data_IF_217501138016
#
_entry.id   IF_217501138016
#
_cell.length_a   1.000
_cell.length_b   1.000
_cell.length_c   1.000
_cell.angle_alpha   90.00
_cell.angle_beta   90.00
_cell.angle_gamma   90.00
#
_symmetry.space_group_name_H-M   'P 1'
#
loop_
_entity.id
_entity.type
_entity.pdbx_description
1 polymer ?
#
# COMPACT_ATOMS: atom_id res chain seq x y z
N UNK A 1 19.23 -28.27 19.08
CA UNK A 1 19.53 -27.33 18.31
C UNK A 1 18.80 -26.12 18.70
N UNK A 2 18.85 -24.88 19.30
CA UNK A 2 18.20 -23.88 19.97
C UNK A 2 17.10 -23.54 18.65
N UNK A 3 16.00 -23.36 19.46
CA UNK A 3 14.14 -23.19 18.69
C UNK A 3 14.68 -21.24 18.72
N UNK A 4 14.22 -20.98 17.58
CA UNK A 4 14.51 -19.57 16.78
C UNK A 4 13.17 -19.07 16.20
N UNK A 5 13.14 -17.80 16.17
CA UNK A 5 11.87 -16.80 15.47
C UNK A 5 11.92 -17.26 13.72
N UNK A 6 11.40 -17.31 13.01
CA UNK A 6 11.89 -17.37 11.59
C UNK A 6 12.46 -16.35 11.29
N UNK A 7 13.08 -16.58 10.30
CA UNK A 7 13.85 -15.47 9.27
C UNK A 7 12.95 -14.43 9.06
N UNK A 8 12.83 -13.27 9.01
CA UNK A 8 12.29 -11.93 8.82
C UNK A 8 10.73 -12.04 9.42
N UNK A 9 10.68 -12.72 10.45
CA UNK A 9 9.10 -12.44 11.56
C UNK A 9 9.74 -12.61 12.81
N UNK A 10 10.28 -10.91 13.07
CA UNK A 10 10.75 -10.85 14.93
C UNK A 10 9.64 -10.73 15.69
N UNK A 11 10.43 -11.02 16.95
CA UNK A 11 9.29 -10.80 18.28
C UNK A 11 9.47 -9.47 18.49
N UNK A 12 8.32 -8.86 18.80
CA UNK A 12 8.20 -7.71 19.84
C UNK A 12 8.47 -7.54 20.84
N UNK A 13 9.38 -6.67 21.83
CA UNK A 13 9.18 -6.80 23.56
C UNK A 13 8.35 -5.64 23.86
N UNK A 14 8.68 -5.34 25.28
CA UNK A 14 7.93 -4.78 25.87
C UNK A 14 8.16 -2.88 25.27
N UNK A 15 9.94 -2.90 25.46
CA UNK A 15 10.43 -1.71 24.65
C UNK A 15 10.54 -0.95 23.28
N UNK A 16 10.08 -2.11 22.43
CA UNK A 16 9.50 -1.55 20.93
C UNK A 16 8.22 -1.36 21.25
N UNK A 17 7.12 -2.11 22.00
CA UNK A 17 5.62 -1.84 21.91
C UNK A 17 5.42 -0.90 22.67
N UNK A 18 6.30 0.33 23.29
CA UNK A 18 5.76 1.70 23.31
C UNK A 18 5.34 2.76 22.19
N UNK A 19 6.32 2.34 21.37
CA UNK A 19 6.00 3.28 20.28
C UNK A 19 5.54 2.85 19.11
N UNK A 20 4.62 1.00 19.28
CA UNK A 20 3.44 0.54 18.74
C UNK A 20 2.19 1.14 19.28
N UNK A 21 2.03 1.32 20.53
CA UNK A 21 0.36 1.81 21.07
C UNK A 21 0.57 3.02 20.67
N UNK A 22 1.31 3.75 20.85
CA UNK A 22 1.38 5.38 20.62
C UNK A 22 0.80 5.71 18.78
N UNK A 23 1.42 4.68 18.42
CA UNK A 23 0.81 4.86 16.56
C UNK A 23 -0.17 4.59 16.53
N UNK A 24 -0.79 2.83 16.92
CA UNK A 24 -1.91 2.47 17.11
C UNK A 24 -3.10 3.05 17.51
N UNK A 25 -2.77 3.97 18.47
CA UNK A 25 -3.57 4.70 18.89
C UNK A 25 -3.88 5.93 18.40
N UNK A 26 -2.75 6.64 17.58
CA UNK A 26 -2.96 7.75 16.38
C UNK A 26 -3.92 7.49 15.17
N UNK A 27 -3.04 6.46 14.72
CA UNK A 27 -4.26 5.54 13.80
C UNK A 27 -5.69 5.58 13.90
N UNK A 28 -6.13 4.80 15.16
CA UNK A 28 -7.32 5.15 15.33
C UNK A 28 -8.28 6.01 15.22
N UNK A 29 -7.51 7.05 16.22
CA UNK A 29 -7.89 8.30 16.15
C UNK A 29 -8.16 9.42 14.95
N UNK A 30 -7.28 9.14 14.42
CA UNK A 30 -7.43 10.27 13.20
C UNK A 30 -8.21 9.46 12.16
N UNK A 31 -8.28 8.11 11.72
CA UNK A 31 -9.73 6.79 11.02
C UNK A 31 -10.59 7.44 11.51
N UNK A 32 -11.11 7.27 12.97
CA UNK A 32 -12.49 7.69 13.15
C UNK A 32 -12.77 8.86 13.37
N UNK A 33 -11.85 10.13 13.24
CA UNK A 33 -12.55 11.31 13.11
C UNK A 33 -12.67 11.45 11.51
N UNK A 34 -12.46 10.55 10.80
CA UNK A 34 -13.16 11.12 9.18
C UNK A 34 -13.93 10.16 8.91
N UNK A 35 -14.86 9.35 9.98
CA UNK A 35 -15.68 8.72 9.59
C UNK A 35 -15.95 7.10 9.43
N UNK A 36 -14.52 6.83 9.77
CA UNK A 36 -14.34 5.30 9.25
C UNK A 36 -14.73 4.32 10.29
N UNK A 37 -14.97 3.44 9.76
CA UNK A 37 -15.29 1.93 10.73
C UNK A 37 -14.43 0.91 10.17
N UNK A 38 -13.79 0.25 12.05
CA UNK A 38 -13.17 -0.75 11.76
C UNK A 38 -13.52 -2.04 11.21
N UNK A 39 -12.93 -2.25 10.02
CA UNK A 39 -12.88 -3.65 9.93
C UNK A 39 -11.86 -4.76 10.21
N UNK A 40 -12.41 -6.28 10.58
CA UNK A 40 -11.28 -7.09 10.75
C UNK A 40 -11.79 -8.37 10.27
N UNK A 41 -10.55 -8.79 8.92
CA UNK A 41 -10.76 -9.92 8.17
C UNK A 41 -9.77 -10.90 8.66
N UNK A 42 -9.87 -12.32 8.14
CA UNK A 42 -9.33 -13.31 8.51
C UNK A 42 -7.62 -13.02 7.97
N UNK A 43 -6.82 -13.64 8.81
CA UNK A 43 -5.31 -13.83 8.50
C UNK A 43 -5.25 -14.92 6.87
N UNK A 44 -5.95 -15.68 6.86
CA UNK A 44 -5.98 -16.90 5.93
C UNK A 44 -7.30 -16.78 5.35
N UNK A 45 -7.09 -17.05 3.54
CA UNK A 45 -8.20 -16.54 2.74
C UNK A 45 -7.23 -17.87 1.78
N UNK A 46 -8.37 -17.48 1.02
CA UNK A 46 -8.23 -18.79 -0.45
C UNK A 46 -6.78 -18.14 -1.34
N UNK A 47 -5.92 -18.44 -1.40
CA UNK A 47 -5.18 -18.15 -2.80
C UNK A 47 -5.49 -17.97 -3.42
N UNK A 48 -7.04 -18.39 -4.52
CA UNK A 48 -7.61 -17.73 -5.74
C UNK A 48 -8.37 -16.33 -5.16
N UNK A 49 -8.48 -15.76 -3.77
CA UNK A 49 -8.64 -14.45 -3.37
C UNK A 49 -7.50 -13.63 -4.57
N UNK A 50 -6.64 -13.75 -3.80
CA UNK A 50 -4.93 -13.01 -4.29
C UNK A 50 -4.53 -13.30 -5.55
N UNK A 51 -4.96 -14.63 -6.42
CA UNK A 51 -4.48 -15.26 -7.66
C UNK A 51 -5.27 -13.51 -8.77
N UNK A 52 -6.66 -13.88 -8.20
CA UNK A 52 -7.33 -12.98 -9.17
C UNK A 52 -7.22 -11.08 -8.88
N UNK A 53 -7.01 -10.93 -7.60
CA UNK A 53 -6.97 -9.31 -7.42
C UNK A 53 -5.55 -8.81 -7.17
N UNK A 54 -4.46 -9.65 -6.97
CA UNK A 54 -3.34 -9.03 -7.16
C UNK A 54 -2.51 -9.19 -8.24
N UNK A 55 -3.29 -9.93 -9.59
CA UNK A 55 -2.56 -10.33 -11.05
C UNK A 55 -1.99 -11.40 -10.81
N UNK A 56 -1.93 -12.52 -11.66
CA UNK A 56 -1.15 -13.04 -12.11
C UNK A 56 0.35 -12.71 -11.68
N UNK A 57 0.65 -11.56 -12.50
CA UNK A 57 1.69 -11.23 -13.53
C UNK A 57 2.73 -10.48 -12.05
N UNK A 58 2.18 -10.39 -11.08
CA UNK A 58 2.96 -9.85 -9.44
C UNK A 58 3.90 -10.99 -8.87
N UNK A 59 4.73 -10.19 -8.57
CA UNK A 59 5.96 -10.56 -7.74
C UNK A 59 5.33 -11.58 -6.19
N UNK A 60 4.28 -10.67 -5.89
CA UNK A 60 3.72 -10.99 -4.57
C UNK A 60 3.20 -12.56 -4.92
N UNK A 61 1.85 -13.05 -6.66
CA UNK A 61 1.58 -13.69 -6.29
C UNK A 61 2.47 -15.38 -6.55
N UNK A 62 3.16 -14.59 -7.64
CA UNK A 62 4.63 -15.71 -7.96
C UNK A 62 5.43 -16.75 -7.42
N UNK A 63 5.64 -15.28 -6.02
CA UNK A 63 7.15 -15.47 -5.38
C UNK A 63 6.94 -15.71 -3.92
N UNK A 64 5.60 -14.84 -3.31
CA UNK A 64 5.91 -14.12 -2.15
C UNK A 64 4.82 -14.21 -1.37
N UNK A 65 3.85 -15.62 -2.03
CA UNK A 65 2.73 -16.02 -1.11
C UNK A 65 3.28 -17.01 -0.40
N UNK A 66 2.76 -17.15 0.86
CA UNK A 66 2.74 -17.99 1.85
C UNK A 66 1.45 -18.79 1.86
N UNK A 67 1.55 -19.88 0.33
CA UNK A 67 0.42 -20.76 0.36
C UNK A 67 0.59 -22.33 0.75
N UNK A 68 -0.32 -22.90 1.05
CA UNK A 68 -0.18 -24.59 1.46
C UNK A 68 -1.83 -24.78 1.71
N UNK A 69 -1.65 -26.28 1.34
CA UNK A 69 -3.05 -26.88 1.20
C UNK A 69 -3.21 -26.98 3.23
N UNK A 70 -4.89 -26.72 2.95
CA UNK A 70 -5.95 -27.35 4.12
C UNK A 70 -5.75 -29.01 4.43
N UNK A 71 -6.35 -29.19 5.15
CA UNK A 71 -7.18 -30.48 5.80
C UNK A 71 -8.09 -31.31 4.49
N UNK A 72 -8.65 -30.37 3.96
CA UNK A 72 -9.58 -30.64 2.29
C UNK A 72 -8.87 -30.78 1.29
N UNK A 73 -7.69 -30.45 0.90
CA UNK A 73 -6.56 -30.08 -0.12
C UNK A 73 -7.33 -28.51 -0.90
N UNK A 74 -7.80 -27.80 -0.23
CA UNK A 74 -7.87 -26.51 -0.97
C UNK A 74 -6.72 -25.94 -0.20
N UNK A 75 -6.11 -25.19 -1.46
CA UNK A 75 -5.13 -23.98 -1.19
C UNK A 75 -5.69 -22.57 -0.55
N UNK A 76 -4.64 -22.37 0.55
CA UNK A 76 -5.40 -21.09 1.19
C UNK A 76 -3.58 -20.36 1.52
N UNK A 77 -3.57 -19.39 1.80
CA UNK A 77 -3.22 -17.99 1.76
C UNK A 77 -2.62 -17.50 3.10
N UNK A 78 -1.91 -16.88 3.54
CA UNK A 78 -1.71 -15.87 4.66
C UNK A 78 -1.85 -14.34 3.58
N UNK A 79 -2.82 -13.73 4.23
CA UNK A 79 -2.88 -12.80 3.23
C UNK A 79 -1.16 -11.54 3.31
N UNK A 80 -1.43 -11.21 1.60
CA UNK A 80 0.35 -9.96 1.54
C UNK A 80 -0.22 -9.17 1.79
N UNK A 81 -1.64 -8.52 1.29
CA UNK A 81 -2.22 -7.00 2.11
C UNK A 81 -3.79 -7.47 2.12
N UNK A 82 -4.63 -5.91 2.70
CA UNK A 82 -5.74 -5.95 3.06
C UNK A 82 -6.89 -6.07 1.90
N UNK A 83 -6.49 -4.92 1.37
CA UNK A 83 -8.11 -4.39 0.55
C UNK A 83 -8.66 -5.35 -0.37
N UNK A 84 -7.99 -6.89 -0.91
CA UNK A 84 -8.44 -7.85 -1.64
C UNK A 84 -9.77 -8.51 -0.32
N UNK A 85 -9.12 -9.14 0.47
CA UNK A 85 -9.77 -9.43 1.72
C UNK A 85 -10.76 -8.19 2.59
N UNK A 86 -10.64 -6.97 2.23
CA UNK A 86 -12.37 -5.90 2.48
C UNK A 86 -13.29 -6.22 1.36
N UNK A 87 -12.51 -6.27 0.68
CA UNK A 87 -13.52 -6.41 -0.46
C UNK A 87 -14.46 -7.39 -0.89
N UNK A 88 -13.67 -8.75 -0.63
CA UNK A 88 -14.55 -10.08 -0.59
C UNK A 88 -15.44 -10.17 0.30
N UNK A 89 -15.25 -9.00 1.93
CA UNK A 89 -16.07 -9.04 2.49
C UNK A 89 -17.43 -8.79 2.55
N UNK A 90 -17.17 -7.26 1.86
CA UNK A 90 -18.65 -6.49 1.50
C UNK A 90 -19.25 -7.22 0.42
N UNK A 91 -18.81 -8.36 -0.83
CA UNK A 91 -19.10 -8.84 -1.91
C UNK A 91 -20.01 -9.74 -1.02
N UNK A 92 -19.29 -10.99 0.18
CA UNK A 92 -19.96 -12.04 0.37
C UNK A 92 -20.93 -11.44 1.20
N UNK A 93 -21.15 -10.45 1.78
CA UNK A 93 -22.35 -9.33 2.76
C UNK A 93 -23.21 -8.88 1.44
N UNK A 94 -23.15 -8.97 0.76
CA UNK A 94 -23.38 -8.30 -0.29
C UNK A 94 -24.18 -6.91 -0.31
N UNK A 95 -23.44 -6.45 -0.01
CA UNK A 95 -23.37 -4.88 0.43
C UNK A 95 -22.74 -4.00 -0.95
N UNK A 96 -22.36 -4.71 -1.76
CA UNK A 96 -22.05 -3.17 -2.48
C UNK A 96 -22.34 -2.36 -3.24
N UNK A 97 -24.09 -2.06 -2.87
CA UNK A 97 -24.81 -1.59 -2.91
C UNK A 97 -24.89 -0.19 -2.32
N UNK A 98 -23.91 -0.14 -0.87
CA UNK A 98 -23.86 0.74 -0.12
C UNK A 98 -22.27 1.48 0.14
N UNK A 99 -22.50 2.69 0.74
CA UNK A 99 -21.28 3.33 0.79
C UNK A 99 -20.43 3.20 2.26
N UNK A 100 -19.41 2.70 1.64
CA UNK A 100 -18.50 2.07 3.23
C UNK A 100 -17.08 3.47 3.32
N UNK A 101 -16.87 3.51 4.59
CA UNK A 101 -15.83 4.02 4.72
C UNK A 101 -14.67 3.21 5.88
N UNK A 102 -13.71 2.19 5.38
CA UNK A 102 -13.26 1.35 6.57
C UNK A 102 -12.18 1.74 6.63
N UNK A 103 -11.53 0.77 8.03
CA UNK A 103 -10.40 1.01 7.70
C UNK A 103 -9.53 -0.07 9.19
N UNK A 104 -8.33 -1.05 8.73
CA UNK A 104 -8.08 -2.31 9.03
C UNK A 104 -6.85 -2.15 9.51
N UNK A 105 -6.47 -2.53 10.76
CA UNK A 105 -5.06 -3.12 11.02
C UNK A 105 -4.51 -4.36 11.35
N UNK A 106 -3.05 -4.90 11.08
CA UNK A 106 -2.89 -6.17 11.53
C UNK A 106 -1.70 -6.71 10.80
N UNK A 107 -1.34 -7.79 10.68
CA UNK A 107 -0.33 -8.82 10.38
C UNK A 107 -0.86 -9.13 8.49
N UNK A 108 0.48 -8.97 7.95
CA UNK A 108 0.36 -9.25 6.71
C UNK A 108 2.00 -10.32 6.54
N UNK A 109 2.02 -11.01 5.33
CA UNK A 109 2.86 -12.34 4.97
C UNK A 109 3.35 -12.06 3.14
N UNK A 110 4.54 -11.93 3.59
CA UNK A 110 4.94 -11.78 2.19
C UNK A 110 6.93 -12.50 2.65
N UNK A 111 6.68 -13.54 1.09
CA UNK A 111 8.41 -14.13 1.51
C UNK A 111 9.10 -13.53 0.66
N UNK A 112 9.36 -12.57 1.49
CA UNK A 112 10.47 -11.55 0.62
C UNK A 112 12.02 -11.39 1.01
N UNK A 113 12.91 -10.90 0.73
CA UNK A 113 13.89 -11.16 1.32
C UNK A 113 14.62 -10.31 2.27
N UNK A 114 14.58 -10.69 3.41
CA UNK A 114 14.48 -9.13 4.92
C UNK A 114 15.27 -8.26 4.66
N UNK A 115 15.01 -7.04 5.23
CA UNK A 115 16.28 -5.63 4.81
C UNK A 115 15.65 -5.17 5.58
N UNK A 116 16.28 -3.89 6.29
CA UNK A 116 15.66 -3.06 6.78
C UNK A 116 14.68 -2.21 6.47
N UNK A 117 13.16 -2.45 7.25
CA UNK A 117 12.11 -1.70 7.19
C UNK A 117 10.97 -3.18 5.53
N UNK A 118 11.59 -4.02 5.28
CA UNK A 118 11.09 -5.09 4.92
C UNK A 118 10.98 -6.22 6.40
N UNK A 119 9.80 -7.31 6.18
CA UNK A 119 9.57 -8.33 6.95
C UNK A 119 9.22 -9.20 6.32
N UNK A 120 9.24 -10.46 6.41
CA UNK A 120 8.17 -11.75 6.07
C UNK A 120 6.73 -11.46 6.83
N UNK A 121 6.54 -11.71 8.28
CA UNK A 121 5.89 -10.69 8.91
C UNK A 121 5.70 -9.46 9.27
N UNK A 122 4.61 -8.54 8.74
CA UNK A 122 4.89 -6.94 8.76
C UNK A 122 3.10 -6.42 8.87
N UNK A 123 3.22 -5.74 9.52
CA UNK A 123 1.82 -4.87 9.76
C UNK A 123 1.49 -3.66 8.74
N UNK A 124 0.44 -3.90 8.62
CA UNK A 124 -0.54 -2.63 7.88
C UNK A 124 -1.39 -1.85 8.45
N UNK A 125 -1.62 -0.74 8.46
CA UNK A 125 -2.96 -0.19 8.47
C UNK A 125 -3.34 0.09 7.32
N UNK A 126 -4.77 0.32 6.93
CA UNK A 126 -5.37 0.78 5.53
C UNK A 126 -6.38 1.68 5.68
N UNK A 127 -6.83 1.85 5.06
CA UNK A 127 -8.53 2.43 4.87
C UNK A 127 -8.84 2.76 3.39
N UNK A 128 -10.09 2.27 3.39
CA UNK A 128 -10.82 1.57 1.93
C UNK A 128 -12.02 2.26 1.98
N UNK A 129 -12.23 3.49 1.09
CA UNK A 129 -13.91 3.92 0.76
C UNK A 129 -13.97 3.67 -0.55
N UNK A 130 -15.11 3.11 -0.20
CA UNK A 130 -15.84 2.08 -1.49
C UNK A 130 -17.37 2.33 -1.37
N UNK A 131 -17.43 2.77 -2.62
CA UNK A 131 -18.84 3.11 -3.72
C UNK A 131 -18.88 4.80 -3.75
N UNK A 132 -17.66 5.22 -3.91
CA UNK A 132 -17.09 7.09 -3.76
C UNK A 132 -16.59 7.05 -5.27
N UNK A 133 -17.51 7.71 -6.06
CA UNK A 133 -16.98 8.40 -7.45
C UNK A 133 -15.52 8.96 -7.23
N UNK A 134 -14.86 9.20 -8.16
CA UNK A 134 -13.65 9.55 -8.37
C UNK A 134 -13.86 11.31 -8.21
N UNK A 135 -13.31 12.09 -6.84
CA UNK A 135 -13.04 13.61 -6.61
C UNK A 135 -13.39 13.66 -5.11
N UNK A 136 -13.96 14.53 -4.70
CA UNK A 136 -13.64 14.64 -2.84
C UNK A 136 -13.01 13.17 -2.24
N UNK A 137 -13.43 11.84 -2.53
CA UNK A 137 -12.84 10.84 -1.82
C UNK A 137 -11.22 10.74 -1.62
N UNK A 138 -10.36 11.19 -3.29
CA UNK A 138 -8.99 11.46 -2.83
C UNK A 138 -8.73 12.44 -2.56
N UNK A 139 -9.06 13.43 -1.82
CA UNK A 139 -8.57 15.25 -1.37
C UNK A 139 -9.12 14.43 0.49
N UNK A 140 -9.80 13.57 0.85
CA UNK A 140 -9.60 12.94 2.13
C UNK A 140 -8.84 12.40 2.17
N UNK A 141 -8.55 11.40 1.52
CA UNK A 141 -7.57 10.28 2.05
C UNK A 141 -6.22 11.22 1.86
N UNK A 142 -5.24 12.25 1.00
CA UNK A 142 -4.46 12.66 0.88
C UNK A 142 -4.45 13.44 2.20
N UNK A 143 -5.94 14.44 2.81
CA UNK A 143 -5.40 15.54 4.19
C UNK A 143 -5.84 14.50 5.00
N UNK A 144 -5.91 13.00 5.19
CA UNK A 144 -5.99 11.93 6.31
C UNK A 144 -4.19 11.55 6.50
N UNK A 145 -3.70 11.36 4.98
CA UNK A 145 -2.48 10.92 5.20
C UNK A 145 -1.30 12.32 5.48
N UNK A 146 -1.80 13.80 5.46
CA UNK A 146 -0.97 14.83 6.04
C UNK A 146 -1.55 14.45 7.56
N UNK A 147 -2.72 14.64 7.87
CA UNK A 147 -3.03 14.94 9.40
C UNK A 147 -2.49 13.83 9.60
N UNK A 148 -1.93 12.29 9.86
CA UNK A 148 -1.11 11.36 10.26
C UNK A 148 0.33 11.97 10.37
N UNK A 149 0.79 12.15 9.44
CA UNK A 149 1.87 12.41 9.41
C UNK A 149 2.53 13.81 10.59
N UNK A 150 1.74 14.42 10.24
CA UNK A 150 1.65 16.09 11.50
C UNK A 150 1.64 15.60 12.94
N UNK A 151 0.57 14.58 13.12
CA UNK A 151 0.42 14.02 14.33
C UNK A 151 1.18 12.67 15.22
N UNK A 152 2.47 12.33 14.35
CA UNK A 152 3.25 11.60 14.16
C UNK A 152 4.94 12.07 14.36
N UNK A 153 4.42 13.67 13.91
CA UNK A 153 5.81 14.26 13.90
C UNK A 153 6.31 13.94 12.95
N UNK A 154 6.06 13.23 11.64
CA UNK A 154 6.77 13.32 10.51
C UNK A 154 7.01 14.47 9.51
N UNK A 155 8.43 14.74 9.28
CA UNK A 155 8.33 16.30 8.69
C UNK A 155 8.53 15.90 7.34
N UNK A 156 9.85 15.22 7.38
CA UNK A 156 10.56 15.11 6.20
C UNK A 156 9.58 14.22 4.93
N UNK A 157 9.08 14.54 4.81
CA UNK A 157 8.01 13.25 3.18
C UNK A 157 7.70 13.93 2.20
N UNK A 158 7.44 13.19 1.43
CA UNK A 158 6.62 13.57 -0.35
C UNK A 158 5.67 12.97 -0.63
N UNK A 159 5.08 13.16 -1.18
CA UNK A 159 3.56 12.92 -1.55
C UNK A 159 3.34 13.35 -3.06
N UNK A 160 3.80 11.53 -3.89
CA UNK A 160 3.57 11.45 -5.35
C UNK A 160 2.76 11.10 -5.81
N UNK A 161 2.32 11.78 -6.42
CA UNK A 161 1.03 11.55 -7.45
C UNK A 161 0.84 11.08 -8.95
N UNK A 162 0.26 10.08 -9.46
CA UNK A 162 -0.25 9.84 -10.71
C UNK A 162 -1.87 9.54 -11.14
N UNK A 163 -1.93 9.75 -12.31
CA UNK A 163 -3.12 8.50 -12.69
C UNK A 163 -2.50 8.18 -13.75
N UNK A 164 -3.48 6.84 -13.39
CA UNK A 164 -3.14 5.62 -14.56
C UNK A 164 -4.47 5.47 -15.60
N UNK A 165 -5.36 6.81 -15.63
CA UNK A 165 -6.14 6.76 -17.34
C UNK A 165 -7.08 6.12 -17.00
N UNK A 166 -7.87 5.63 -18.08
CA UNK A 166 -8.83 4.14 -18.09
C UNK A 166 -8.15 3.16 -19.27
N UNK A 167 -8.80 2.07 -18.90
CA UNK A 167 -8.05 1.34 -20.47
C UNK A 167 -7.73 1.32 -21.52
N UNK A 168 -7.88 2.29 -21.99
CA UNK A 168 -7.37 2.74 -23.61
C UNK A 168 -6.29 3.53 -23.23
N UNK A 169 -6.20 4.34 -22.40
CA UNK A 169 -4.81 4.94 -21.86
C UNK A 169 -3.93 3.95 -21.90
N UNK A 170 -4.21 3.04 -20.67
CA UNK A 170 -3.08 2.21 -20.51
C UNK A 170 -2.68 1.71 -21.38
N UNK A 171 -3.46 1.17 -22.53
CA UNK A 171 -3.10 0.18 -23.54
C UNK A 171 -2.24 1.26 -24.63
N UNK A 172 -2.73 2.32 -24.78
CA UNK A 172 -1.68 3.04 -25.64
C UNK A 172 -0.42 3.23 -24.94
N UNK A 173 -0.39 3.33 -23.78
CA UNK A 173 0.71 3.71 -23.19
C UNK A 173 1.70 2.85 -23.37
N UNK A 174 1.28 1.48 -22.66
CA UNK A 174 1.75 -0.01 -23.15
C UNK A 174 2.52 -0.30 -24.32
N UNK A 175 2.03 0.15 -25.62
CA UNK A 175 2.40 0.00 -26.80
C UNK A 175 3.43 0.80 -27.09
N UNK A 176 3.10 2.01 -26.72
CA UNK A 176 4.09 3.45 -26.59
C UNK A 176 4.84 2.86 -26.64
N UNK A 177 5.06 2.46 -24.90
CA UNK A 177 6.32 1.84 -24.52
C UNK A 177 7.48 0.78 -24.82
N UNK A 178 6.52 -0.32 -24.81
CA UNK A 178 6.55 -1.87 -25.95
C UNK A 178 7.93 -0.92 -27.12
N UNK A 179 6.78 -0.29 -28.29
CA UNK A 179 7.17 0.19 -29.48
C UNK A 179 9.11 0.78 -28.98
N UNK A 180 8.94 2.01 -28.29
CA UNK A 180 10.22 2.63 -28.49
C UNK A 180 11.40 1.86 -27.37
N UNK A 181 11.02 0.49 -26.60
CA UNK A 181 12.01 -0.18 -25.30
C UNK A 181 11.97 -1.60 -26.71
N UNK A 182 11.63 -1.94 -27.49
CA UNK A 182 11.58 -3.34 -28.44
C UNK A 182 13.60 -3.07 -29.32
N UNK A 183 13.69 -1.83 -29.59
CA UNK A 183 15.10 -1.63 -30.22
C UNK A 183 16.53 -1.84 -28.98
N UNK A 184 15.88 -2.14 -28.02
CA UNK A 184 17.11 -1.73 -27.07
C UNK A 184 16.74 -2.85 -26.26
N UNK A 185 16.42 -3.62 -26.81
CA UNK A 185 15.95 -5.56 -25.70
C UNK A 185 17.11 -5.99 -25.06
N UNK A 186 18.20 -6.17 -26.04
CA UNK A 186 19.57 -6.36 -25.52
C UNK A 186 20.12 -5.88 -24.61
N UNK A 187 19.74 -4.53 -24.20
CA UNK A 187 20.43 -3.72 -23.05
C UNK A 187 19.72 -3.77 -22.47
N UNK A 188 18.62 -4.42 -22.13
CA UNK A 188 17.59 -4.68 -20.96
C UNK A 188 18.15 -5.36 -19.94
N UNK A 189 18.01 -5.68 -19.01
CA UNK A 189 18.24 -6.63 -18.21
C UNK A 189 17.10 -7.77 -18.28
N UNK A 190 17.38 -9.28 -18.13
CA UNK A 190 16.09 -10.17 -18.23
C UNK A 190 15.06 -9.98 -17.84
N UNK A 191 14.88 -9.51 -16.20
CA UNK A 191 14.07 -9.36 -15.40
C UNK A 191 13.02 -8.44 -16.33
N UNK A 192 13.44 -7.21 -16.82
CA UNK A 192 12.83 -6.30 -17.11
C UNK A 192 12.46 -6.59 -18.48
N UNK A 193 12.72 -7.63 -19.19
CA UNK A 193 12.30 -7.41 -20.82
C UNK A 193 11.40 -8.70 -20.10
N UNK A 194 11.07 -9.58 -19.57
CA UNK A 194 10.33 -10.33 -18.87
C UNK A 194 8.90 -9.51 -18.52
N UNK A 195 9.01 -8.41 -17.93
CA UNK A 195 8.14 -7.76 -17.63
C UNK A 195 7.30 -6.54 -18.62
N UNK A 196 8.35 -6.25 -19.85
CA UNK A 196 7.84 -5.37 -20.70
C UNK A 196 6.95 -6.42 -21.16
N UNK A 197 7.02 -7.50 -21.68
CA UNK A 197 5.75 -8.97 -21.91
C UNK A 197 4.80 -9.21 -21.39
N UNK A 198 4.87 -9.42 -20.29
CA UNK A 198 3.98 -9.53 -19.29
C UNK A 198 2.82 -7.98 -18.38
N UNK A 199 3.69 -7.21 -18.24
CA UNK A 199 3.20 -6.06 -17.63
C UNK A 199 4.19 -4.67 -18.18
N UNK A 200 4.18 -4.31 -19.18
CA UNK A 200 4.87 -2.96 -19.58
C UNK A 200 5.24 -2.19 -18.65
N UNK A 201 3.79 -1.81 -17.77
CA UNK A 201 4.09 -0.43 -16.47
C UNK A 201 5.04 -1.05 -15.67
N UNK A 202 5.17 -1.95 -15.55
CA UNK A 202 6.10 -2.50 -14.22
C UNK A 202 7.54 -2.06 -14.25
N UNK A 203 7.91 -2.14 -15.86
CA UNK A 203 8.77 -1.93 -16.39
C UNK A 203 9.43 -0.34 -15.67
N UNK A 204 8.24 0.94 -15.36
CA UNK A 204 8.94 2.28 -14.70
C UNK A 204 9.47 1.96 -13.29
N UNK A 205 9.33 0.48 -12.47
CA UNK A 205 9.86 0.32 -11.29
C UNK A 205 11.37 -0.24 -11.76
N UNK A 206 11.70 -0.55 -12.31
CA UNK A 206 12.90 -0.86 -12.54
C UNK A 206 13.87 -0.01 -11.79
N UNK A 207 15.08 -0.81 -11.34
CA UNK A 207 16.12 -0.01 -10.66
C UNK A 207 17.19 -0.35 -10.94
N UNK A 208 17.15 -0.78 -12.27
CA UNK A 208 18.56 -1.23 -13.08
C UNK A 208 18.73 0.00 -13.73
N UNK A 209 20.06 0.35 -13.48
CA UNK A 209 20.42 1.66 -14.28
C UNK A 209 20.49 1.69 -15.70
N UNK A 210 20.64 0.88 -16.19
CA UNK A 210 20.66 0.90 -18.20
C UNK A 210 19.06 1.22 -17.94
N UNK A 211 18.13 0.27 -17.90
CA UNK A 211 16.70 0.36 -18.16
C UNK A 211 16.33 2.10 -17.63
N UNK A 212 16.89 2.25 -16.31
CA UNK A 212 16.21 3.94 -15.90
C UNK A 212 16.83 4.57 -16.58
N UNK A 213 18.58 4.45 -17.64
CA UNK A 213 18.85 5.64 -18.29
C UNK A 213 18.01 5.91 -19.61
N UNK A 214 17.38 5.09 -20.16
CA UNK A 214 16.19 4.41 -21.20
C UNK A 214 14.79 5.08 -20.95
N UNK A 215 14.50 4.73 -19.45
CA UNK A 215 13.14 5.57 -19.34
C UNK A 215 13.26 7.01 -19.28
N UNK A 216 14.15 7.61 -18.90
CA UNK A 216 14.72 8.82 -18.59
C UNK A 216 13.78 9.59 -20.42
N UNK A 217 14.29 8.96 -21.48
CA UNK A 217 13.78 9.45 -22.76
C UNK A 217 12.37 9.07 -23.16
N UNK A 218 11.94 7.70 -22.83
CA UNK A 218 10.26 7.67 -23.06
C UNK A 218 9.18 8.46 -23.09
N UNK A 219 8.26 7.65 -23.72
CA UNK A 219 7.18 8.40 -23.37
C UNK A 219 6.54 8.28 -21.93
N UNK A 220 5.91 9.70 -22.02
CA UNK A 220 5.75 9.53 -20.41
C UNK A 220 3.69 9.42 -20.35
N UNK A 221 3.79 8.80 -19.47
CA UNK A 221 2.14 8.07 -19.01
C UNK A 221 1.17 9.79 -19.39
N UNK A 222 1.29 10.82 -18.48
CA UNK A 222 0.85 11.63 -19.05
C UNK A 222 0.33 12.37 -20.37
N UNK A 223 1.42 11.87 -21.20
CA UNK A 223 0.95 12.21 -22.52
C UNK A 223 0.39 11.63 -23.32
N UNK A 224 -0.37 10.65 -22.53
CA UNK A 224 -1.71 9.77 -23.07
C UNK A 224 -2.95 10.03 -22.13
N UNK A 225 -3.04 10.89 -21.17
CA UNK A 225 -4.21 11.06 -20.44
C UNK A 225 -4.57 12.11 -21.42
N UNK A 226 -6.29 12.42 -21.19
CA UNK A 226 -6.86 13.17 -21.55
C UNK A 226 -7.17 14.75 -20.55
N UNK A 227 -7.76 15.72 -20.81
CA UNK A 227 -7.77 16.71 -20.17
C UNK A 227 -8.07 16.87 -18.59
N UNK A 228 -9.07 15.53 -18.63
CA UNK A 228 -9.78 15.43 -16.89
C UNK A 228 -9.36 14.92 -16.77
N UNK A 229 -8.22 14.11 -16.00
CA UNK A 229 -7.35 13.56 -15.12
C UNK A 229 -6.13 14.72 -14.84
N UNK A 230 -5.71 15.48 -16.11
CA UNK A 230 -4.56 16.31 -16.13
C UNK A 230 -4.87 17.14 -15.06
N UNK A 231 -6.06 18.05 -15.43
CA UNK A 231 -6.44 19.03 -14.69
C UNK A 231 -6.89 18.26 -13.27
N UNK A 232 -7.43 17.28 -13.32
CA UNK A 232 -7.49 16.73 -11.70
C UNK A 232 -6.38 16.44 -11.07
N UNK A 233 -5.41 15.82 -11.42
CA UNK A 233 -3.99 16.27 -10.65
C UNK A 233 -3.39 17.22 -10.68
N UNK A 234 -3.51 18.31 -11.38
CA UNK A 234 -3.34 19.88 -11.13
C UNK A 234 -3.86 20.51 -9.79
N UNK A 235 -5.04 20.30 -10.18
CA UNK A 235 -5.80 20.85 -9.01
C UNK A 235 -5.86 20.21 -7.62
N UNK A 236 -5.13 18.92 -7.66
CA UNK A 236 -4.89 18.35 -6.54
C UNK A 236 -3.19 18.68 -5.63
N UNK A 237 -2.69 18.81 -6.44
CA UNK A 237 -1.24 19.56 -6.36
C UNK A 237 -1.47 20.85 -5.49
N UNK A 238 -2.34 21.90 -6.49
CA UNK A 238 -2.71 23.16 -6.11
C UNK A 238 -2.99 23.29 -4.90
N UNK A 239 -3.99 22.42 -4.42
CA UNK A 239 -5.11 22.22 -3.03
C UNK A 239 -3.83 21.82 -1.81
N UNK A 240 -2.99 21.39 -2.14
CA UNK A 240 -2.34 21.08 -1.00
C UNK A 240 -0.86 21.27 -1.13
N UNK A 241 -0.31 22.24 -2.17
CA UNK A 241 1.85 22.44 -2.06
C UNK A 241 1.51 23.38 -0.73
N UNK A 242 0.36 24.32 -0.45
CA UNK A 242 0.99 25.01 1.36
C UNK A 242 0.86 23.85 2.20
N UNK A 243 0.45 22.93 2.37
CA UNK A 243 0.01 21.58 3.92
C UNK A 243 1.36 20.92 3.24
N UNK A 244 2.33 20.11 2.28
CA UNK A 244 3.12 19.48 1.82
C UNK A 244 3.89 19.30 0.93
N UNK A 245 4.73 19.00 0.99
CA UNK A 245 5.55 18.78 -0.54
C UNK A 245 4.59 17.53 -1.56
N UNK A 246 4.27 18.35 -2.32
CA UNK A 246 3.27 17.10 -3.32
C UNK A 246 3.69 17.86 -4.49
N UNK A 247 3.76 16.35 -5.83
CA UNK A 247 4.36 16.85 -7.03
C UNK A 247 3.66 15.45 -7.71
N UNK A 248 3.32 15.47 -9.39
CA UNK A 248 3.13 14.57 -9.64
C UNK A 248 4.12 14.04 -10.29
N UNK A 249 4.52 12.97 -10.14
CA UNK A 249 5.51 11.80 -10.73
C UNK A 249 4.70 10.58 -12.21
N UNK A 250 5.54 11.08 -13.06
CA UNK A 250 4.83 10.67 -14.00
C UNK A 250 5.00 8.97 -14.56
N UNK A 251 6.33 8.73 -13.91
CA UNK A 251 6.89 7.52 -13.23
C UNK A 251 6.39 6.28 -12.12
N UNK A 252 5.59 7.26 -11.37
CA UNK A 252 4.79 6.20 -10.51
C UNK A 252 3.64 5.45 -10.64
N UNK A 253 4.03 3.95 -11.02
CA UNK A 253 2.86 3.18 -10.64
C UNK A 253 3.09 2.14 -9.82
N UNK A 254 1.69 1.76 -9.14
CA UNK A 254 1.66 0.61 -8.35
C UNK A 254 2.12 -0.95 -8.63
N UNK A 255 2.70 -1.44 -7.32
CA UNK A 255 3.33 -2.98 -7.36
C UNK A 255 1.90 -4.12 -7.24
N UNK A 256 0.62 -3.46 -7.40
CA UNK A 256 -0.39 -4.30 -7.54
C UNK A 256 -1.33 -3.94 -8.78
N UNK A 257 -1.95 -5.06 -9.91
CA UNK A 257 -2.32 -4.50 -11.26
C UNK A 257 -3.51 -4.30 -11.06
N UNK A 258 -4.42 -3.87 -9.72
CA UNK A 258 -5.71 -3.40 -10.04
C UNK A 258 -5.92 -1.98 -10.10
N UNK A 259 -5.20 -1.16 -10.00
CA UNK A 259 -4.84 0.36 -9.93
C UNK A 259 -5.61 0.94 -10.79
N UNK A 260 -6.47 2.16 -10.62
CA UNK A 260 -7.57 2.65 -11.98
C UNK A 260 -6.61 4.05 -11.68
N UNK A 261 -7.01 4.73 -12.39
CA UNK A 261 -7.87 6.28 -11.49
C UNK A 261 -6.53 7.01 -10.97
N UNK A 262 -6.40 7.72 -10.20
CA UNK A 262 -5.23 8.34 -9.12
C UNK A 262 -5.13 7.18 -8.31
N UNK A 263 -3.21 7.47 -8.68
CA UNK A 263 -2.61 6.42 -7.78
C UNK A 263 -1.54 7.12 -6.70
N UNK A 264 -1.23 7.33 -5.83
CA UNK A 264 -0.49 7.68 -4.78
C UNK A 264 0.24 7.45 -3.86
N UNK A 265 1.67 7.82 -3.40
CA UNK A 265 2.67 7.18 -3.15
C UNK A 265 3.37 8.33 -1.61
N UNK A 266 3.94 7.69 -0.55
CA UNK A 266 4.24 8.84 0.19
C UNK A 266 5.72 8.07 0.63
N UNK A 267 6.41 9.28 0.13
CA UNK A 267 7.81 8.59 0.33
C UNK A 267 8.54 9.28 1.69
N UNK A 268 10.23 9.27 2.05
CA UNK A 268 10.76 9.65 2.95
C UNK A 268 12.32 8.65 3.05
N UNK A 269 13.46 10.34 2.55
CA UNK A 269 14.71 9.93 2.46
C UNK A 269 15.33 9.36 3.43
N UNK A 270 14.89 9.67 4.95
CA UNK A 270 14.79 8.98 6.15
C UNK A 270 14.96 7.19 5.98
N UNK A 271 14.10 6.79 5.30
CA UNK A 271 14.33 5.32 5.55
C UNK A 271 15.31 5.03 4.28
N UNK A 272 15.76 5.39 3.60
CA UNK A 272 16.80 5.11 2.20
C UNK A 272 16.15 4.53 1.18
N UNK A 273 16.98 3.52 0.54
CA UNK A 273 16.72 2.66 -0.53
C UNK A 273 15.15 2.44 -0.95
N UNK A 274 14.44 1.82 0.32
CA UNK A 274 12.84 1.97 0.71
C UNK A 274 11.98 2.67 0.99
N UNK A 275 12.35 4.08 0.52
CA UNK A 275 11.83 4.80 0.93
C UNK A 275 10.20 4.88 0.93
N UNK A 276 9.24 4.72 0.31
CA UNK A 276 7.88 4.46 0.36
C UNK A 276 7.30 3.87 1.84
N UNK A 277 6.68 4.42 2.73
CA UNK A 277 6.21 3.83 3.91
C UNK A 277 4.32 3.73 3.68
N UNK A 278 3.92 4.75 2.87
CA UNK A 278 2.37 4.31 2.44
C UNK A 278 2.63 4.58 0.51
N UNK A 279 1.52 3.68 0.35
CA UNK A 279 0.59 4.14 -1.10
C UNK A 279 -0.62 3.70 -1.03
N UNK A 280 -1.30 3.89 -2.06
CA UNK A 280 -2.59 3.96 -2.35
C UNK A 280 -3.02 4.31 -3.87
N UNK A 281 -4.37 4.30 -4.00
CA UNK A 281 -4.75 4.63 -4.91
C UNK A 281 -6.55 3.93 -5.61
N UNK A 282 -6.84 4.86 -6.70
CA UNK A 282 -8.32 4.01 -6.94
C UNK A 282 -8.21 2.88 -7.38
N UNK A 283 -9.17 1.81 -7.93
CA UNK A 283 -9.14 0.19 -7.94
C UNK A 283 -10.61 -0.12 -8.26
N UNK A 284 -11.32 0.54 -8.96
CA UNK A 284 -12.76 0.28 -9.55
C UNK A 284 -12.94 -0.85 -10.04
N UNK A 285 -11.99 -1.67 -10.39
CA UNK A 285 -12.05 -2.77 -11.19
C UNK A 285 -12.34 -3.69 -10.43
N UNK A 286 -11.86 -3.82 -9.16
CA UNK A 286 -11.09 -5.03 -7.85
C UNK A 286 -12.51 -5.97 -7.28
N UNK A 287 -13.51 -5.47 -7.02
CA UNK A 287 -14.78 -5.89 -7.47
C UNK A 287 -15.47 -6.85 -8.00
N UNK A 288 -15.08 -6.37 -9.25
CA UNK A 288 -15.83 -7.41 -10.62
C UNK A 288 -14.63 -8.34 -10.83
N UNK A 289 -13.67 -8.15 -10.70
CA UNK A 289 -12.68 -9.13 -10.38
C UNK A 289 -12.31 -10.19 -9.67
N UNK A 290 -12.97 -10.07 -8.58
CA UNK A 290 -13.87 -11.18 -7.76
C UNK A 290 -14.79 -11.93 -7.32
N UNK A 291 -15.83 -11.37 -8.65
CA UNK A 291 -17.04 -11.84 -8.84
C UNK A 291 -18.17 -10.62 -8.16
N UNK A 292 -17.96 -9.78 -7.69
CA UNK A 292 -18.95 -8.61 -7.35
C UNK A 292 -19.60 -8.16 -9.12
N UNK A 293 -20.54 -6.86 -8.34
CA UNK A 293 -21.31 -6.58 -9.23
C UNK A 293 -20.46 -5.09 -10.04
N UNK A 294 -19.54 -4.67 -9.07
CA UNK A 294 -18.48 -3.49 -9.62
C UNK A 294 -18.90 -2.22 -8.56
N UNK A 295 -17.72 -1.64 -8.34
CA UNK A 295 -18.23 -0.77 -6.55
C UNK A 295 -17.11 0.42 -7.40
N UNK A 296 -17.32 1.84 -7.09
CA UNK A 296 -16.01 2.70 -7.20
C UNK A 296 -15.17 2.56 -5.46
N UNK A 297 -14.08 2.27 -5.98
CA UNK A 297 -12.89 2.12 -4.37
C UNK A 297 -11.78 3.10 -4.68
N UNK A 298 -11.53 3.58 -3.64
CA UNK A 298 -9.81 4.10 -3.28
C UNK A 298 -9.86 3.85 -1.80
N UNK A 299 -8.04 3.52 -1.62
CA UNK A 299 -7.64 3.41 -0.14
C UNK A 299 -6.04 3.72 -0.30
N UNK A 300 -6.02 3.40 0.79
CA UNK A 300 -4.58 3.60 0.90
C UNK A 300 -3.66 1.98 2.05
N UNK A 301 -2.56 1.86 2.02
CA UNK A 301 -2.03 1.17 3.37
C UNK A 301 -1.00 1.75 3.64
N UNK A 302 -0.61 1.42 4.89
CA UNK A 302 0.86 2.22 5.56
C UNK A 302 1.55 0.95 6.47
N UNK A 303 2.46 0.68 6.15
CA UNK A 303 3.75 0.01 6.80
C UNK A 303 4.19 0.71 7.86
N UNK A 304 3.83 -0.31 9.09
CA UNK A 304 3.72 0.58 10.40
C UNK A 304 4.98 0.51 10.89
N UNK A 305 5.84 -0.62 10.50
CA UNK A 305 7.48 -0.91 10.97
C UNK A 305 7.86 0.55 10.27
N UNK A 306 7.89 0.83 8.99
CA UNK A 306 8.35 1.98 8.40
C UNK A 306 7.94 3.44 9.17
N UNK A 307 6.50 3.45 9.66
CA UNK A 307 6.06 4.51 10.34
C UNK A 307 6.88 4.56 11.32
N UNK A 308 7.19 3.33 11.90
CA UNK A 308 7.95 3.35 13.60
C UNK A 308 9.00 4.07 13.23
N UNK A 309 9.86 3.77 12.35
CA UNK A 309 11.53 4.36 11.93
C UNK A 309 11.33 5.72 11.97
N UNK A 310 10.05 6.49 11.29
CA UNK A 310 10.40 7.62 11.09
C UNK A 310 9.39 8.73 11.92
N UNK A 311 8.70 8.18 12.94
CA UNK A 311 7.72 8.87 13.90
C UNK A 311 8.73 9.85 14.90
N UNK A 312 8.40 11.01 15.48
CA UNK A 312 9.62 11.65 16.29
C UNK A 312 8.63 11.71 17.27
N UNK A 313 7.89 10.83 17.94
CA UNK A 313 7.06 11.40 18.70
C UNK A 313 7.83 10.87 20.53
N UNK A 314 8.16 11.32 21.47
CA UNK A 314 9.00 11.00 22.63
C UNK A 314 7.72 10.38 23.16
N UNK A 315 8.35 9.23 23.99
CA UNK A 315 7.44 8.42 24.84
C UNK A 315 6.93 9.41 26.00
N UNK A 316 5.18 9.03 26.27
CA UNK A 316 4.82 9.65 27.24
C UNK A 316 5.74 9.82 29.11
N UNK A 317 6.60 10.60 29.46
CA UNK A 317 7.53 10.22 30.12
C UNK A 317 6.67 10.43 31.73
N UNK A 318 5.36 10.64 31.95
CA UNK A 318 4.89 10.13 32.95
C UNK A 318 3.82 9.46 32.94
N UNK A 319 4.39 8.26 33.48
CA UNK A 319 3.94 6.90 34.14
C UNK A 319 3.72 7.08 35.06
N UNK A 320 2.79 7.46 35.88
CA UNK A 320 2.93 7.24 37.59
C UNK A 320 3.21 5.93 37.79
N UNK A 321 4.55 5.59 38.46
CA UNK A 321 4.22 4.02 38.89
C UNK A 321 3.95 4.37 40.40
N UNK A 322 2.80 2.94 40.35
CA UNK A 322 2.13 3.16 41.71
C UNK A 322 3.01 1.71 42.40
N UNK A 323 3.57 1.87 43.36
CA UNK A 323 4.16 0.63 44.01
C UNK A 323 3.60 -0.06 44.84
N UNK A 324 2.85 -0.87 45.30
CA UNK A 324 1.99 -1.62 46.57
C UNK A 324 3.06 -1.93 47.11
N UNK A 325 3.07 -1.69 48.27
CA UNK A 325 4.45 -2.21 49.35
C UNK A 325 3.21 -3.15 50.34
N UNK A 326 3.25 -4.45 50.34
CA UNK A 326 2.34 -5.05 51.66
C UNK A 326 3.12 -5.21 52.67
N UNK A 327 2.85 -4.68 54.22
CA UNK A 327 3.34 -4.86 54.90
C UNK A 327 2.32 -6.14 55.52
N UNK A 328 3.27 -7.69 55.47
CA UNK A 328 2.49 -8.35 56.06
C UNK A 328 2.91 -8.66 57.49
N UNK A 329 1.85 -9.08 58.96
CA UNK A 329 2.16 -9.55 59.57
C UNK A 329 3.37 -10.71 59.71
N UNK A 330 4.74 -10.85 60.09
CA UNK A 330 5.18 -12.35 59.95
C UNK A 330 4.50 -12.87 61.13
N UNK A 331 3.35 -14.21 61.11
CA UNK A 331 3.35 -14.95 62.16
C UNK A 331 4.69 -15.77 62.36
#
# INVERSE_FOLDING_TARGET
VDIQSLRGMPDLFPEDLEKWHILEKTLSKVFLSCGTKEIRTPLLESTELFNRSVGNSSDIVNKELYSFLDRNDKSISLRPEGSASVIRAIIQKKQEHEKHKLWYQGPMFRYERPQKGRFRQFHQAGVEYLGYEEGLSEYELISMVIQLNQRLGIKKYKIKINHLGDKDTKENFCNALKLFLEPHLDTLHEKDVARLESNPLRILDSKEESTQNLLATAPRFQDFLSESPKTFLTNIVQHFTDQCDIAVDSSLVRGLDYYTGLVFEVVSEDLGAQDAFLGGGRYDHLSKELGGKGMEAIGFAIGLERIIDLMQIQPLQNVQKVAFITVGEQD
#
